data_IF_816372668036
#
_entry.id   IF_816372668036
#
_cell.length_a   1.000
_cell.length_b   1.000
_cell.length_c   1.000
_cell.angle_alpha   90.00
_cell.angle_beta   90.00
_cell.angle_gamma   90.00
#
_symmetry.space_group_name_H-M   'P 1'
#
loop_
_entity.id
_entity.type
_entity.pdbx_description
1 polymer ?
#
# COMPACT_ATOMS: atom_id res chain seq x y z
N UNK A 1 7.99 54.44 -60.44
CA UNK A 1 7.40 53.33 -60.25
C UNK A 1 8.22 52.56 -59.33
N UNK A 2 8.10 52.84 -58.20
CA UNK A 2 9.40 51.65 -57.11
C UNK A 2 7.90 50.31 -56.93
N UNK A 3 8.58 49.31 -57.47
CA UNK A 3 7.66 48.12 -57.58
C UNK A 3 8.51 47.26 -55.82
N UNK A 4 7.46 47.69 -54.90
CA UNK A 4 7.61 47.19 -53.94
C UNK A 4 7.91 45.54 -53.45
N UNK A 5 8.66 44.85 -53.88
CA UNK A 5 8.82 43.49 -53.51
C UNK A 5 8.38 43.09 -51.94
N UNK A 6 6.64 42.58 -51.76
CA UNK A 6 6.17 42.73 -50.53
C UNK A 6 6.96 40.82 -50.73
N UNK A 7 7.86 40.87 -49.96
CA UNK A 7 8.45 39.32 -49.36
C UNK A 7 7.69 39.17 -47.98
N UNK A 8 6.75 37.94 -48.44
CA UNK A 8 5.86 37.00 -47.17
C UNK A 8 7.07 36.52 -46.31
N UNK A 9 7.12 37.22 -45.78
CA UNK A 9 8.24 36.13 -44.16
C UNK A 9 7.52 34.94 -44.19
N UNK A 10 8.27 33.97 -44.60
CA UNK A 10 7.58 32.33 -44.48
C UNK A 10 7.63 32.56 -42.91
N UNK A 11 7.04 32.81 -41.67
CA UNK A 11 6.74 32.57 -40.20
C UNK A 11 7.12 31.31 -40.28
N UNK A 12 8.26 30.76 -39.89
CA UNK A 12 8.92 29.38 -39.84
C UNK A 12 8.28 29.14 -38.64
N UNK A 13 7.43 28.73 -38.06
CA UNK A 13 6.50 28.17 -36.96
C UNK A 13 7.52 26.52 -36.70
N UNK A 14 8.99 26.53 -36.49
CA UNK A 14 9.80 25.68 -36.21
C UNK A 14 9.44 25.91 -34.31
N UNK A 15 8.51 24.68 -33.88
CA UNK A 15 8.64 24.27 -32.54
C UNK A 15 7.92 23.23 -32.46
N UNK A 16 7.05 22.58 -33.28
CA UNK A 16 5.64 21.85 -32.99
C UNK A 16 6.17 20.42 -32.41
N UNK A 17 7.25 19.99 -32.69
CA UNK A 17 8.23 18.48 -32.05
C UNK A 17 9.14 19.04 -30.74
N UNK A 18 8.26 20.54 -29.96
CA UNK A 18 8.87 20.45 -28.86
C UNK A 18 7.92 20.14 -27.62
N UNK A 19 6.41 20.41 -27.91
CA UNK A 19 5.43 20.60 -27.05
C UNK A 19 5.39 19.04 -26.68
N UNK A 20 4.41 18.02 -27.77
CA UNK A 20 4.59 16.95 -27.53
C UNK A 20 5.53 16.20 -27.09
N UNK A 21 6.96 16.35 -27.25
CA UNK A 21 7.94 15.53 -26.29
C UNK A 21 8.14 16.05 -24.90
N UNK A 22 8.00 17.48 -24.83
CA UNK A 22 7.21 17.70 -23.21
C UNK A 22 6.63 17.23 -22.39
N UNK A 23 5.35 16.99 -23.10
CA UNK A 23 3.83 16.73 -22.38
C UNK A 23 4.14 15.09 -22.35
N UNK A 24 4.85 13.89 -23.21
CA UNK A 24 5.55 12.79 -22.55
C UNK A 24 6.30 13.01 -21.90
N UNK A 25 7.28 14.05 -21.56
CA UNK A 25 8.27 13.88 -20.71
C UNK A 25 7.27 14.07 -19.34
N UNK A 26 6.75 14.93 -19.25
CA UNK A 26 5.74 15.43 -17.66
C UNK A 26 4.73 14.34 -17.76
N UNK A 27 4.22 13.60 -18.91
CA UNK A 27 3.34 12.24 -18.27
C UNK A 27 4.49 11.42 -17.77
N UNK A 28 5.42 11.03 -18.15
CA UNK A 28 6.38 9.68 -17.45
C UNK A 28 7.00 10.18 -16.51
N UNK A 29 7.29 11.06 -15.62
CA UNK A 29 7.81 12.14 -14.62
C UNK A 29 6.39 12.03 -13.32
N UNK A 30 5.46 12.51 -13.88
CA UNK A 30 3.91 12.11 -13.01
C UNK A 30 3.81 10.98 -12.63
N UNK A 31 3.81 9.44 -13.80
CA UNK A 31 3.47 8.22 -13.32
C UNK A 31 4.61 7.86 -12.64
N UNK A 32 5.83 8.10 -12.79
CA UNK A 32 6.82 7.83 -11.68
C UNK A 32 6.35 8.42 -10.33
N UNK A 33 6.13 9.18 -10.25
CA UNK A 33 5.80 10.01 -8.98
C UNK A 33 4.79 9.65 -8.29
N UNK A 34 3.60 9.16 -9.28
CA UNK A 34 2.55 8.71 -8.31
C UNK A 34 2.76 7.25 -8.06
N UNK A 35 3.63 6.45 -8.62
CA UNK A 35 3.86 5.11 -8.06
C UNK A 35 4.85 5.29 -7.08
N UNK A 36 5.90 6.17 -6.66
CA UNK A 36 6.10 6.47 -5.43
C UNK A 36 5.69 6.83 -4.68
N UNK A 37 4.75 7.70 -4.89
CA UNK A 37 3.32 7.93 -3.28
C UNK A 37 2.97 6.70 -3.15
N UNK A 38 2.42 6.20 -4.01
CA UNK A 38 1.95 4.66 -3.58
C UNK A 38 2.38 4.04 -3.16
N UNK A 39 3.92 3.79 -2.88
CA UNK A 39 4.97 3.02 -2.55
C UNK A 39 4.95 3.28 -1.08
N UNK A 40 5.32 4.35 -1.20
CA UNK A 40 5.67 5.44 0.23
C UNK A 40 4.24 4.89 0.91
N UNK A 41 3.19 5.55 0.51
CA UNK A 41 1.62 5.48 1.57
C UNK A 41 1.72 3.82 1.89
N UNK A 42 1.47 2.90 1.13
CA UNK A 42 1.49 1.19 1.61
C UNK A 42 3.04 0.95 2.69
N UNK A 43 3.82 1.76 2.36
CA UNK A 43 4.95 1.39 3.32
C UNK A 43 4.65 2.12 4.89
N UNK A 44 4.13 3.47 4.89
CA UNK A 44 3.44 4.02 6.22
C UNK A 44 2.63 3.46 6.84
N UNK A 45 1.69 2.56 6.04
CA UNK A 45 0.19 1.80 6.35
C UNK A 45 0.98 1.04 6.93
N UNK A 46 2.24 -0.42 6.54
CA UNK A 46 2.51 -1.41 7.34
C UNK A 46 3.60 -0.91 8.13
N UNK A 47 4.09 0.10 8.18
CA UNK A 47 4.69 0.55 9.61
C UNK A 47 3.50 0.80 10.44
N UNK A 48 2.72 1.35 10.38
CA UNK A 48 1.56 1.94 11.25
C UNK A 48 1.08 0.73 11.76
N UNK A 49 0.63 -0.26 10.97
CA UNK A 49 -0.05 -1.40 11.64
C UNK A 49 1.08 -2.17 12.41
N UNK A 50 2.23 -2.58 12.17
CA UNK A 50 3.41 -2.98 12.94
C UNK A 50 3.26 -2.08 14.38
N UNK A 51 3.77 -0.82 14.42
CA UNK A 51 3.66 -0.68 15.46
C UNK A 51 2.55 -0.44 16.74
N UNK A 52 1.32 -0.41 15.98
CA UNK A 52 0.18 -0.83 16.36
C UNK A 52 -0.09 -2.40 17.40
N UNK A 53 0.71 -2.83 16.11
CA UNK A 53 1.02 -4.65 17.10
C UNK A 53 1.75 -4.65 17.79
N UNK A 54 2.96 -4.40 17.89
CA UNK A 54 4.11 -3.98 18.83
C UNK A 54 3.08 -3.13 20.71
N UNK A 55 2.34 -2.49 20.03
CA UNK A 55 1.51 -2.29 21.19
C UNK A 55 0.89 -3.07 22.27
N UNK A 56 -0.12 -3.42 21.19
CA UNK A 56 -1.16 -4.78 21.44
C UNK A 56 -0.39 -5.62 22.13
N UNK A 57 0.13 -6.41 21.79
CA UNK A 57 0.98 -7.37 22.08
C UNK A 57 2.00 -6.89 23.25
N UNK A 58 2.49 -6.08 23.18
CA UNK A 58 3.10 -5.80 24.38
C UNK A 58 4.69 -6.35 24.05
N UNK A 59 4.95 -6.56 22.79
CA UNK A 59 6.25 -7.43 22.44
C UNK A 59 7.35 -6.04 22.62
N UNK A 60 8.86 -6.74 23.17
CA UNK A 60 9.14 -6.45 23.51
C UNK A 60 10.68 -6.40 21.89
N UNK A 61 10.39 -7.11 21.07
CA UNK A 61 11.42 -7.06 19.88
C UNK A 61 10.64 -6.52 18.58
N UNK A 62 10.99 -6.92 17.44
CA UNK A 62 10.93 -7.09 16.15
C UNK A 62 9.62 -8.08 16.22
N UNK A 63 8.50 -7.38 15.38
CA UNK A 63 7.31 -8.37 15.53
C UNK A 63 7.70 -8.53 13.55
N UNK A 64 7.69 -10.16 13.34
CA UNK A 64 7.06 -10.46 11.51
C UNK A 64 5.83 -10.55 11.97
N UNK A 65 4.97 -10.31 10.75
CA UNK A 65 3.73 -10.73 10.41
C UNK A 65 3.31 -10.74 9.27
N UNK A 66 2.52 -12.49 8.90
CA UNK A 66 1.62 -12.19 7.72
C UNK A 66 0.06 -11.81 7.51
N UNK A 67 -0.08 -11.66 6.31
CA UNK A 67 -1.71 -12.14 6.15
C UNK A 67 -2.40 -13.14 5.74
N UNK A 68 -3.12 -13.33 6.99
CA UNK A 68 -3.52 -14.98 6.43
C UNK A 68 -4.92 -15.16 6.06
N UNK A 69 -5.86 -13.98 5.55
CA UNK A 69 -7.51 -13.83 5.27
C UNK A 69 -7.88 -12.71 5.75
N UNK A 70 -9.41 -12.74 5.07
CA UNK A 70 -10.56 -11.89 5.82
C UNK A 70 -11.37 -12.22 5.97
N UNK A 71 -12.48 -11.57 6.67
CA UNK A 71 -13.80 -11.79 7.00
C UNK A 71 -14.72 -12.16 5.54
N UNK A 72 -15.38 -12.85 5.53
CA UNK A 72 -16.31 -13.68 4.18
C UNK A 72 -16.85 -12.50 4.09
N UNK A 73 -18.05 -12.14 5.19
CA UNK A 73 -18.70 -11.21 5.08
C UNK A 73 -19.45 -10.91 6.43
N UNK A 74 -19.54 -9.24 6.68
CA UNK A 74 -18.96 -8.54 5.56
C UNK A 74 -17.34 -8.20 5.66
N UNK A 75 -16.77 -8.03 4.59
CA UNK A 75 -15.11 -8.16 4.68
C UNK A 75 -14.25 -7.17 5.89
N UNK A 76 -14.90 -6.42 6.92
CA UNK A 76 -14.62 -5.48 7.71
C UNK A 76 -13.67 -5.97 8.23
N UNK A 77 -12.74 -6.71 8.50
CA UNK A 77 -11.62 -7.55 9.25
C UNK A 77 -10.72 -8.13 7.96
N UNK A 78 -9.24 -8.14 8.22
CA UNK A 78 -8.06 -8.29 7.96
C UNK A 78 -7.28 -9.19 9.17
N UNK A 79 -6.67 -10.79 9.08
CA UNK A 79 -6.25 -11.55 9.88
C UNK A 79 -4.54 -11.20 9.55
N UNK A 80 -3.96 -10.87 10.90
CA UNK A 80 -2.63 -10.99 10.26
C UNK A 80 -1.78 -12.75 11.34
N UNK A 81 -1.14 -13.17 11.01
CA UNK A 81 -0.30 -14.11 11.81
C UNK A 81 0.78 -12.91 12.93
N UNK A 82 1.24 -12.81 13.77
CA UNK A 82 2.36 -12.03 14.07
C UNK A 82 2.83 -13.22 15.05
N UNK A 83 4.29 -13.17 14.73
CA UNK A 83 5.16 -13.68 15.35
C UNK A 83 5.53 -12.88 16.31
N UNK A 84 6.16 -12.94 17.65
CA UNK A 84 6.47 -12.19 18.67
C UNK A 84 7.54 -12.64 20.01
N UNK A 85 8.51 -12.21 20.46
CA UNK A 85 9.03 -13.02 21.13
C UNK A 85 9.30 -14.70 20.93
N UNK A 86 8.84 -15.12 20.14
CA UNK A 86 8.76 -16.74 20.03
C UNK A 86 7.52 -17.52 20.13
N UNK A 87 6.59 -16.64 20.31
CA UNK A 87 5.00 -16.76 20.60
C UNK A 87 4.14 -16.44 19.23
N UNK A 88 3.42 -17.03 18.67
CA UNK A 88 2.74 -17.27 17.52
C UNK A 88 1.19 -16.47 18.42
N UNK A 89 0.78 -15.34 17.41
CA UNK A 89 -0.92 -14.56 17.78
C UNK A 89 -1.64 -14.55 16.05
N UNK A 90 -2.70 -14.84 16.36
CA UNK A 90 -3.72 -13.88 15.54
C UNK A 90 -3.70 -12.61 16.01
N UNK A 91 -4.38 -11.62 14.69
CA UNK A 91 -4.22 -10.51 15.27
C UNK A 91 -5.31 -9.84 14.16
N UNK A 92 -6.30 -9.72 15.28
CA UNK A 92 -7.42 -8.95 14.05
C UNK A 92 -6.95 -7.53 13.63
N UNK A 93 -7.47 -7.22 12.77
CA UNK A 93 -7.19 -5.57 12.19
C UNK A 93 -8.29 -5.18 11.15
N UNK A 94 -8.79 -3.79 11.49
CA UNK A 94 -9.42 -3.62 10.36
C UNK A 94 -9.34 -3.24 9.10
N UNK A 95 -9.71 -3.08 7.63
CA UNK A 95 -9.68 -2.94 6.83
C UNK A 95 -8.63 -1.69 6.51
N UNK A 96 -8.75 -1.03 7.06
CA UNK A 96 -7.92 -0.05 7.08
C UNK A 96 -6.18 -0.19 7.07
N UNK A 97 -5.96 -1.45 7.42
CA UNK A 97 -4.51 -2.04 7.75
C UNK A 97 -3.87 -1.09 8.97
N UNK A 98 -4.76 -0.72 9.75
CA UNK A 98 -3.57 0.32 11.13
C UNK A 98 -4.53 -0.17 12.26
N UNK A 99 -5.61 -0.63 12.35
CA UNK A 99 -6.56 -0.43 13.88
C UNK A 99 -6.21 -1.92 14.14
N UNK A 100 -5.53 -2.07 15.30
CA UNK A 100 -5.59 -3.25 15.91
C UNK A 100 -7.06 -3.90 16.65
N UNK A 101 -7.80 -4.32 16.45
CA UNK A 101 -9.31 -4.68 17.49
C UNK A 101 -8.60 -5.43 18.54
N UNK A 102 -8.24 -6.71 18.18
CA UNK A 102 -7.69 -7.94 18.72
C UNK A 102 -6.41 -8.87 18.43
N UNK A 103 -5.72 -9.37 19.46
CA UNK A 103 -4.55 -10.16 19.35
C UNK A 103 -4.97 -11.43 20.28
N UNK A 104 -4.63 -12.70 20.24
CA UNK A 104 -4.74 -13.73 20.76
C UNK A 104 -3.78 -15.04 20.35
N UNK A 105 -2.87 -15.13 21.60
CA UNK A 105 -1.97 -16.70 21.25
C UNK A 105 -2.12 -17.38 21.16
N UNK A 106 -1.76 -17.92 19.75
CA UNK A 106 -1.95 -19.45 19.86
C UNK A 106 -1.16 -20.41 20.28
N UNK A 107 -0.08 -19.95 20.92
CA UNK A 107 1.01 -20.79 22.01
C UNK A 107 0.59 -21.41 22.91
N UNK A 108 -0.26 -20.06 23.51
CA UNK A 108 -1.03 -20.49 24.84
C UNK A 108 -2.83 -21.09 24.82
N UNK A 109 -3.10 -20.86 23.84
CA UNK A 109 -4.56 -21.42 23.20
C UNK A 109 -4.56 -21.67 22.58
N UNK A 110 -3.80 -23.34 21.96
CA UNK A 110 -3.77 -23.63 20.80
C UNK A 110 -5.32 -24.10 20.09
N UNK A 111 -6.22 -24.59 21.09
CA UNK A 111 -7.68 -25.02 20.14
C UNK A 111 -8.58 -23.95 19.45
N UNK A 112 -8.09 -22.52 20.06
CA UNK A 112 -8.54 -21.73 19.15
C UNK A 112 -8.03 -21.18 17.63
N UNK A 113 -6.99 -21.57 17.59
CA UNK A 113 -6.49 -21.72 15.84
C UNK A 113 -7.52 -22.57 15.53
N UNK A 114 -7.64 -23.87 15.98
CA UNK A 114 -8.44 -24.53 14.99
C UNK A 114 -9.91 -24.25 14.49
N UNK A 115 -10.49 -23.53 15.78
CA UNK A 115 -11.96 -23.02 15.92
C UNK A 115 -11.98 -21.56 14.83
N UNK A 116 -10.92 -20.76 14.64
CA UNK A 116 -10.53 -19.49 14.20
C UNK A 116 -10.73 -19.96 12.78
N UNK A 117 -9.46 -20.77 12.39
CA UNK A 117 -9.51 -21.61 10.89
C UNK A 117 -11.09 -22.06 9.83
N UNK A 118 -11.20 -22.60 11.05
CA UNK A 118 -12.61 -23.42 10.64
C UNK A 118 -14.51 -22.41 10.41
N UNK A 119 -13.92 -21.07 11.29
CA UNK A 119 -14.97 -19.99 11.52
C UNK A 119 -14.76 -19.06 10.42
N UNK A 120 -13.62 -18.67 9.91
CA UNK A 120 -13.15 -17.65 8.92
C UNK A 120 -12.90 -18.26 7.85
N UNK A 121 -12.68 -19.47 7.75
CA UNK A 121 -12.20 -20.59 6.40
C UNK A 121 -10.68 -19.77 6.10
N UNK A 122 -9.93 -19.70 6.80
CA UNK A 122 -8.37 -19.46 6.77
C UNK A 122 -7.57 -20.19 7.01
N UNK A 123 -6.12 -20.55 6.17
CA UNK A 123 -5.87 -21.89 6.43
C UNK A 123 -4.08 -21.04 6.29
N UNK A 124 -3.09 -21.41 7.36
CA UNK A 124 -1.76 -20.58 7.57
C UNK A 124 -0.55 -21.74 7.93
#
# INVERSE_FOLDING_TARGET
MQTEVNRKHKVVTGNEVSIAKGMVGFIVISLIFFVGIIAFANAQQQRTLEANMVEVLSSSSDISFEFVGTEDSPQLRKFYLAKADGEEFIVRVYQNNRTVLDAFSLTEKPHLAEQFQNSYGVDW
#
